data_IF_202557926450
#
_entry.id   IF_202557926450
#
_cell.length_a   1.000
_cell.length_b   1.000
_cell.length_c   1.000
_cell.angle_alpha   90.00
_cell.angle_beta   90.00
_cell.angle_gamma   90.00
#
_symmetry.space_group_name_H-M   'P 1'
#
loop_
_entity.id
_entity.type
_entity.pdbx_description
1 polymer ?
#
# COMPACT_ATOMS: atom_id res chain seq x y z
N UNK A 1 -9.46 35.74 -53.41
CA UNK A 1 -8.77 36.91 -52.36
C UNK A 1 -9.94 36.55 -51.33
N UNK A 2 -10.17 35.86 -50.68
CA UNK A 2 -11.55 35.25 -49.79
C UNK A 2 -10.50 35.33 -48.46
N UNK A 3 -10.72 36.60 -47.71
CA UNK A 3 -11.07 36.80 -46.49
C UNK A 3 -10.53 35.48 -45.59
N UNK A 4 -9.27 35.27 -44.76
CA UNK A 4 -9.09 35.42 -43.56
C UNK A 4 -9.85 35.84 -41.97
N UNK A 5 -10.98 35.47 -42.14
CA UNK A 5 -11.93 36.43 -40.88
C UNK A 5 -11.97 34.83 -40.03
N UNK A 6 -11.52 34.15 -39.45
CA UNK A 6 -11.22 33.37 -38.18
C UNK A 6 -11.93 34.08 -37.39
N UNK A 7 -12.94 34.34 -36.80
CA UNK A 7 -13.42 35.35 -35.59
C UNK A 7 -12.78 34.88 -34.18
N UNK A 8 -12.20 36.11 -33.52
CA UNK A 8 -11.61 36.28 -32.50
C UNK A 8 -12.68 35.04 -31.44
N UNK A 9 -14.18 35.14 -31.27
CA UNK A 9 -15.14 34.21 -30.68
C UNK A 9 -14.98 33.14 -31.19
N UNK A 10 -14.55 32.55 -32.59
CA UNK A 10 -14.32 31.35 -32.69
C UNK A 10 -13.45 30.62 -32.02
N UNK A 11 -11.96 31.50 -31.71
CA UNK A 11 -10.83 30.63 -31.01
C UNK A 11 -11.04 31.00 -29.67
N UNK A 12 -11.43 31.41 -29.27
CA UNK A 12 -12.06 31.63 -27.42
C UNK A 12 -13.20 30.54 -26.89
N UNK A 13 -13.84 29.67 -28.10
CA UNK A 13 -14.87 28.85 -27.75
C UNK A 13 -13.88 27.13 -27.71
N UNK A 14 -13.14 27.40 -28.06
CA UNK A 14 -12.27 26.06 -28.50
C UNK A 14 -11.76 26.37 -27.55
N UNK A 15 -10.86 27.41 -27.01
CA UNK A 15 -10.05 27.35 -26.24
C UNK A 15 -10.96 27.44 -24.46
N UNK A 16 -11.74 27.55 -24.37
CA UNK A 16 -12.76 27.48 -23.36
C UNK A 16 -12.97 25.71 -23.15
N UNK A 17 -13.57 25.30 -24.34
CA UNK A 17 -14.29 23.80 -24.22
C UNK A 17 -13.11 22.99 -23.94
N UNK A 18 -11.68 23.18 -24.61
CA UNK A 18 -10.52 22.23 -24.26
C UNK A 18 -9.63 22.14 -22.33
N UNK A 19 -10.73 23.75 -21.81
CA UNK A 19 -9.48 23.59 -20.51
C UNK A 19 -11.00 22.78 -19.54
N UNK A 20 -12.19 22.68 -19.86
CA UNK A 20 -13.52 21.85 -19.05
C UNK A 20 -12.93 20.53 -19.19
N UNK A 21 -12.46 20.32 -20.10
CA UNK A 21 -12.49 18.74 -20.31
C UNK A 21 -11.09 18.07 -19.30
N UNK A 22 -10.24 18.98 -19.20
CA UNK A 22 -9.31 18.57 -18.15
C UNK A 22 -9.58 18.28 -16.63
N UNK A 23 -11.01 18.99 -16.18
CA UNK A 23 -11.43 18.26 -15.03
C UNK A 23 -10.94 16.89 -14.46
N UNK A 24 -11.32 16.24 -15.15
CA UNK A 24 -11.53 14.81 -14.79
C UNK A 24 -10.15 13.89 -14.93
N UNK A 25 -9.72 14.25 -14.15
CA UNK A 25 -8.58 13.11 -13.95
C UNK A 25 -8.25 13.20 -12.58
N UNK A 26 -7.52 11.87 -12.34
CA UNK A 26 -8.63 10.78 -11.02
C UNK A 26 -8.02 10.99 -9.74
N UNK A 27 -8.92 11.67 -9.11
CA UNK A 27 -8.62 11.59 -7.53
C UNK A 27 -9.25 10.37 -6.81
N UNK A 28 -8.96 9.13 -7.76
CA UNK A 28 -9.81 7.52 -7.18
C UNK A 28 -8.56 6.17 -6.97
N UNK A 29 -7.60 6.53 -7.16
CA UNK A 29 -6.85 5.03 -7.22
C UNK A 29 -5.67 4.94 -5.99
N UNK A 30 -6.00 5.72 -4.97
CA UNK A 30 -5.37 5.42 -3.57
C UNK A 30 -6.39 4.12 -2.80
N UNK A 31 -6.87 3.14 -3.55
CA UNK A 31 -7.44 2.18 -3.11
C UNK A 31 -7.04 0.84 -2.90
N UNK A 32 -5.55 0.60 -4.22
CA UNK A 32 -5.23 -0.65 -4.84
C UNK A 32 -3.87 -1.59 -4.35
N UNK A 33 -3.47 0.42 -3.64
CA UNK A 33 -1.63 -0.04 -3.53
C UNK A 33 -1.54 -1.25 -2.37
N UNK A 34 -0.65 -2.10 -3.10
CA UNK A 34 -0.04 -3.23 -2.09
C UNK A 34 0.57 -2.10 -1.13
N UNK A 35 0.91 -3.18 -0.13
CA UNK A 35 1.82 -2.99 1.43
C UNK A 35 3.26 -2.64 0.92
N UNK A 36 3.77 -3.74 -0.08
CA UNK A 36 5.03 -3.68 -1.02
C UNK A 36 5.09 -2.14 -1.61
N UNK A 37 4.56 -1.72 -2.93
CA UNK A 37 4.62 -0.75 -3.09
C UNK A 37 5.02 0.39 -2.63
N UNK A 38 4.14 0.86 -1.48
CA UNK A 38 4.03 1.78 -0.34
C UNK A 38 5.36 1.88 0.34
N UNK A 39 6.10 0.51 0.23
CA UNK A 39 7.23 1.01 1.11
C UNK A 39 8.49 1.17 0.05
N UNK A 40 7.99 0.69 -0.97
CA UNK A 40 9.27 1.12 -1.96
C UNK A 40 9.29 2.78 -2.55
N UNK A 41 8.15 3.58 -2.18
CA UNK A 41 7.84 5.01 -2.53
C UNK A 41 9.09 5.47 -2.24
N UNK A 42 9.02 4.99 -0.48
CA UNK A 42 10.12 5.74 0.36
C UNK A 42 11.58 5.21 0.69
N UNK A 43 11.94 3.95 0.10
CA UNK A 43 13.08 2.94 0.53
C UNK A 43 13.50 2.02 -0.79
N UNK A 44 12.55 2.02 -2.45
CA UNK A 44 13.12 1.08 -3.15
C UNK A 44 13.14 -0.55 -2.45
N UNK A 45 13.62 -1.20 -3.54
CA UNK A 45 13.59 -2.95 -2.86
C UNK A 45 14.37 -3.71 -1.95
N UNK A 46 15.46 -2.48 -2.14
CA UNK A 46 16.53 -2.78 -1.24
C UNK A 46 16.03 -2.26 0.48
N UNK A 47 15.48 -1.94 0.91
CA UNK A 47 14.80 -1.65 2.08
C UNK A 47 14.29 -2.53 2.62
N UNK A 48 13.61 -3.90 2.27
CA UNK A 48 13.14 -5.34 2.39
C UNK A 48 14.30 -6.22 2.10
N UNK A 49 14.71 -6.21 0.60
CA UNK A 49 15.06 -7.87 -0.11
C UNK A 49 17.28 -7.07 0.15
N UNK A 50 17.77 -8.02 0.39
CA UNK A 50 19.34 -7.89 -0.22
C UNK A 50 19.44 -8.02 -1.24
N UNK A 51 19.88 -6.98 -2.59
CA UNK A 51 20.49 -7.13 -3.62
C UNK A 51 18.96 -7.28 -4.25
N UNK A 52 18.13 -6.43 -4.00
CA UNK A 52 16.69 -6.78 -4.59
C UNK A 52 16.13 -7.94 -4.87
N UNK A 53 16.80 -9.04 -3.62
CA UNK A 53 16.20 -10.38 -4.19
C UNK A 53 15.99 -10.56 -3.31
N UNK A 54 14.78 -11.41 -3.12
CA UNK A 54 14.06 -12.08 -1.57
C UNK A 54 15.09 -13.20 -1.30
N UNK A 55 15.48 -13.52 0.57
CA UNK A 55 16.11 -14.34 0.58
C UNK A 55 15.29 -15.42 0.78
N UNK A 56 15.68 -16.79 1.41
CA UNK A 56 15.48 -18.24 0.68
C UNK A 56 14.06 -18.76 1.80
N UNK A 57 14.42 -17.69 3.18
CA UNK A 57 13.59 -18.03 4.04
C UNK A 57 13.02 -17.09 5.11
N UNK A 58 13.01 -15.78 4.22
CA UNK A 58 12.45 -14.52 4.82
C UNK A 58 13.10 -13.84 5.80
N UNK A 59 14.19 -14.71 6.49
CA UNK A 59 14.73 -14.27 7.74
C UNK A 59 15.01 -12.72 7.57
N UNK A 60 16.00 -12.43 6.69
CA UNK A 60 16.64 -10.88 6.22
C UNK A 60 15.35 -10.05 6.26
N UNK A 61 13.90 -10.26 5.66
CA UNK A 61 13.04 -9.57 5.02
C UNK A 61 12.55 -8.84 6.72
N UNK A 62 12.37 -10.26 7.33
CA UNK A 62 11.98 -10.00 8.71
C UNK A 62 13.02 -9.10 10.06
N UNK A 63 14.12 -9.19 9.83
CA UNK A 63 14.76 -8.24 10.31
C UNK A 63 14.87 -6.75 9.97
N UNK A 64 14.51 -6.48 8.47
CA UNK A 64 14.33 -5.34 7.89
C UNK A 64 12.70 -4.13 8.54
N UNK A 65 11.58 -5.75 8.69
CA UNK A 65 10.76 -5.26 9.46
C UNK A 65 11.07 -4.35 10.83
N UNK A 66 11.85 -5.47 11.58
CA UNK A 66 11.77 -4.47 12.38
C UNK A 66 12.74 -3.97 13.06
N UNK A 67 13.48 -3.55 12.05
CA UNK A 67 14.29 -2.29 11.85
C UNK A 67 13.92 -0.86 12.15
N UNK A 68 12.56 -0.56 11.74
CA UNK A 68 11.97 0.70 11.56
C UNK A 68 10.86 0.49 12.51
N UNK A 69 10.06 -0.84 12.82
CA UNK A 69 8.77 -1.28 13.43
C UNK A 69 8.49 -1.86 15.08
N UNK A 70 10.20 -2.05 15.55
CA UNK A 70 10.40 -2.84 16.71
C UNK A 70 9.78 -4.21 16.20
N UNK A 71 10.08 -4.84 17.57
CA UNK A 71 9.86 -6.36 18.11
C UNK A 71 8.58 -6.98 18.37
N UNK A 72 7.88 -7.48 17.76
CA UNK A 72 6.46 -8.16 18.04
C UNK A 72 6.58 -8.01 19.76
N UNK A 73 7.34 -8.34 20.54
CA UNK A 73 7.03 -8.12 21.78
C UNK A 73 7.22 -7.30 22.55
N UNK A 74 6.79 -5.71 22.06
CA UNK A 74 6.81 -4.41 22.36
C UNK A 74 5.81 -4.15 21.66
N UNK A 75 4.68 -4.83 20.62
CA UNK A 75 3.93 -4.28 19.99
C UNK A 75 2.33 -4.69 20.94
N UNK A 76 1.32 -4.63 20.05
CA UNK A 76 0.09 -4.48 21.09
C UNK A 76 -0.62 -6.04 21.28
N UNK A 77 -1.59 -6.46 21.81
CA UNK A 77 -1.84 -7.85 22.37
C UNK A 77 -2.60 -8.27 20.68
N UNK A 78 -2.31 -8.03 20.27
CA UNK A 78 -2.72 -9.17 18.71
C UNK A 78 -1.25 -9.48 18.26
N UNK A 79 -0.22 -8.87 18.09
CA UNK A 79 1.21 -9.24 17.79
C UNK A 79 2.42 -9.69 18.77
N UNK A 80 1.79 -9.61 20.05
CA UNK A 80 2.94 -10.02 21.36
C UNK A 80 2.85 -11.67 21.41
N UNK A 81 1.86 -12.41 21.42
CA UNK A 81 1.58 -13.69 20.96
C UNK A 81 2.22 -14.48 19.96
N UNK A 82 2.55 -13.50 19.28
CA UNK A 82 3.29 -14.45 18.09
C UNK A 82 4.49 -13.94 18.10
N UNK A 83 5.36 -13.57 18.90
CA UNK A 83 6.50 -13.45 19.06
C UNK A 83 7.39 -14.86 18.94
N UNK A 84 8.55 -14.62 18.62
CA UNK A 84 9.48 -16.42 18.25
C UNK A 84 8.66 -17.20 17.76
N UNK A 85 7.33 -17.21 16.97
CA UNK A 85 6.84 -18.03 16.14
C UNK A 85 6.24 -17.43 14.67
N UNK A 86 6.24 -16.58 14.83
CA UNK A 86 6.28 -16.24 13.18
C UNK A 86 7.04 -14.76 12.83
N UNK A 87 6.92 -14.10 11.48
CA UNK A 87 7.20 -13.01 11.24
C UNK A 87 6.49 -12.33 10.87
N UNK A 88 6.53 -11.22 10.45
CA UNK A 88 5.34 -9.86 9.91
C UNK A 88 4.45 -9.98 8.58
N UNK A 89 5.31 -10.96 7.70
CA UNK A 89 4.89 -11.48 6.63
C UNK A 89 3.75 -12.64 6.59
N UNK A 90 4.11 -13.38 7.31
CA UNK A 90 3.05 -14.68 7.62
C UNK A 90 1.49 -14.05 8.50
N UNK A 91 1.72 -13.17 8.49
CA UNK A 91 0.44 -12.10 8.48
C UNK A 91 0.09 -10.90 7.38
N UNK A 92 0.84 -10.22 7.65
CA UNK A 92 1.20 -9.21 6.45
C UNK A 92 1.78 -9.67 5.20
N UNK A 93 0.85 -10.65 4.08
CA UNK A 93 1.57 -10.56 2.86
C UNK A 93 2.10 -9.21 2.10
N UNK A 94 3.29 -8.74 1.95
CA UNK A 94 3.13 -7.22 1.30
C UNK A 94 3.03 -7.28 -0.19
N UNK A 95 3.31 -8.19 -0.68
CA UNK A 95 2.83 -8.12 -2.65
C UNK A 95 1.39 -8.44 -2.61
N UNK A 96 0.83 -9.11 -1.79
CA UNK A 96 -0.63 -9.31 -1.76
C UNK A 96 -1.81 -8.54 -0.90
N UNK A 97 -1.50 -7.87 0.03
CA UNK A 97 -1.95 -7.42 1.32
C UNK A 97 -2.15 -5.73 0.76
N UNK A 98 -2.97 -5.20 0.18
CA UNK A 98 -3.20 -3.99 0.55
C UNK A 98 -2.94 -2.71 1.57
N UNK A 99 -2.74 -1.77 1.27
CA UNK A 99 -2.55 -0.82 2.84
C UNK A 99 -3.52 -0.58 3.30
N UNK A 100 -4.13 -0.49 4.57
CA UNK A 100 -5.22 -0.34 5.61
C UNK A 100 -5.99 -1.80 5.73
N UNK A 101 -5.55 -2.91 4.64
CA UNK A 101 -6.25 -4.65 5.07
C UNK A 101 -5.70 -4.67 6.26
N UNK A 102 -6.55 -5.52 6.89
CA UNK A 102 -6.23 -6.02 8.16
C UNK A 102 -6.13 -7.77 7.80
N UNK A 103 -4.87 -8.08 8.17
CA UNK A 103 -4.70 -9.60 7.99
C UNK A 103 -6.50 -10.28 9.08
N UNK A 104 -6.60 -11.45 8.93
CA UNK A 104 -7.48 -12.58 9.59
C UNK A 104 -7.19 -13.54 9.84
N UNK A 105 -7.68 -14.12 10.63
CA UNK A 105 -7.28 -15.13 11.73
C UNK A 105 -7.14 -16.50 11.10
N UNK A 106 -8.64 -16.54 10.99
CA UNK A 106 -8.95 -17.96 10.58
C UNK A 106 -7.65 -19.28 9.34
N UNK A 107 -6.74 -18.63 8.89
CA UNK A 107 -5.88 -18.58 8.64
C UNK A 107 -5.23 -20.05 9.10
N UNK A 108 -4.73 -19.49 10.32
CA UNK A 108 -4.32 -20.55 11.28
C UNK A 108 -4.73 -20.87 12.71
N UNK A 109 -6.15 -19.96 12.88
CA UNK A 109 -7.37 -20.27 14.22
C UNK A 109 -8.31 -20.39 13.88
N UNK A 110 -9.39 -21.73 14.16
CA UNK A 110 -10.47 -22.27 14.00
C UNK A 110 -11.54 -21.47 15.08
N UNK A 111 -11.28 -20.75 16.03
CA UNK A 111 -11.84 -20.53 16.78
C UNK A 111 -12.79 -19.32 16.84
N UNK A 112 -12.76 -18.78 15.13
CA UNK A 112 -13.61 -17.33 14.87
C UNK A 112 -13.02 -15.94 15.75
N UNK A 113 -11.86 -16.35 16.17
CA UNK A 113 -11.40 -15.03 17.05
C UNK A 113 -11.11 -13.78 15.84
N UNK A 114 -11.40 -12.79 16.16
CA UNK A 114 -10.94 -11.61 15.21
C UNK A 114 -9.88 -10.85 15.71
N UNK A 115 -9.29 -9.87 15.18
CA UNK A 115 -8.03 -8.71 15.80
C UNK A 115 -9.40 -7.57 16.71
N UNK A 116 -10.08 -7.23 16.56
CA UNK A 116 -11.13 -7.07 17.47
C UNK A 116 -11.23 -7.38 19.13
N UNK A 117 -11.77 -8.70 19.17
CA UNK A 117 -12.11 -9.31 19.80
C UNK A 117 -10.62 -9.41 20.93
N UNK A 118 -9.88 -9.26 20.38
CA UNK A 118 -8.33 -9.08 21.29
C UNK A 118 -8.14 -7.79 22.10
N UNK A 119 -8.42 -6.78 20.82
CA UNK A 119 -7.87 -5.43 21.57
C UNK A 119 -8.97 -4.63 22.11
N UNK A 120 -10.26 -5.20 22.12
CA UNK A 120 -11.14 -4.26 22.95
C UNK A 120 -11.83 -5.44 24.49
N UNK A 121 -10.53 -6.22 24.98
CA UNK A 121 -11.02 -6.51 26.18
C UNK A 121 -10.35 -6.11 27.20
#
# INVERSE_FOLDING_TARGET
>A
MEDTIVSKTLLSAIFGAAFAALALTPAAFAGDQTLAEFHVENGGCDSCHKDESPSADGAYEFEQCQSCHGTLAEMDDVHKPHDGNLVCADCHAPHDNNVGQKPTCESCHDDGRTADSVLKK
#
